data_IF_503042142718
#
_entry.id   IF_503042142718
#
_cell.length_a   1.000
_cell.length_b   1.000
_cell.length_c   1.000
_cell.angle_alpha   90.00
_cell.angle_beta   90.00
_cell.angle_gamma   90.00
#
_symmetry.space_group_name_H-M   'P 1'
#
loop_
_entity.id
_entity.type
_entity.pdbx_description
1 polymer ?
#
# COMPACT_ATOMS: atom_id res chain seq x y z
N UNK A 1 -2.49 0.23 8.58
CA UNK A 1 -3.71 -0.43 7.17
C UNK A 1 -5.04 -0.69 7.94
N UNK A 2 -5.93 0.44 7.54
CA UNK A 2 -7.08 0.41 8.12
C UNK A 2 -8.46 -0.55 8.08
N UNK A 3 -7.98 -1.17 6.80
CA UNK A 3 -8.95 -2.82 7.01
C UNK A 3 -8.88 -3.61 7.58
N UNK A 4 -7.29 -4.09 8.15
CA UNK A 4 -7.11 -5.09 9.18
C UNK A 4 -7.43 -4.59 10.91
N UNK A 5 -7.76 -3.80 11.15
CA UNK A 5 -7.87 -3.23 12.08
C UNK A 5 -9.41 -3.19 12.20
N UNK A 6 -10.20 -2.62 11.23
CA UNK A 6 -11.53 -3.38 11.19
C UNK A 6 -12.05 -4.85 11.40
N UNK A 7 -11.11 -5.52 10.89
CA UNK A 7 -11.35 -7.05 11.06
C UNK A 7 -11.15 -7.13 12.87
N UNK A 8 -10.49 -7.03 13.10
CA UNK A 8 -10.01 -7.28 14.38
C UNK A 8 -11.51 -6.58 15.51
N UNK A 9 -11.34 -5.47 15.01
CA UNK A 9 -12.65 -5.25 15.82
C UNK A 9 -13.87 -6.06 15.50
N UNK A 10 -14.16 -6.21 14.35
CA UNK A 10 -15.36 -7.32 14.24
C UNK A 10 -14.90 -8.72 14.98
N UNK A 11 -14.19 -9.18 14.82
CA UNK A 11 -13.65 -10.19 15.87
C UNK A 11 -14.01 -10.26 17.22
N UNK A 12 -13.76 -8.81 17.79
CA UNK A 12 -13.94 -8.88 19.12
C UNK A 12 -15.13 -8.75 19.59
N UNK A 13 -16.47 -7.71 18.72
CA UNK A 13 -17.35 -8.24 18.64
C UNK A 13 -18.10 -9.53 19.13
N UNK A 14 -18.03 -10.67 18.24
CA UNK A 14 -18.40 -11.80 17.61
C UNK A 14 -17.84 -12.67 19.34
N UNK A 15 -17.21 -11.96 20.26
CA UNK A 15 -16.71 -12.93 20.81
C UNK A 15 -17.98 -13.02 22.98
N UNK A 16 -18.01 -14.36 23.22
CA UNK A 16 -19.07 -14.05 23.88
C UNK A 16 -18.76 -13.97 25.47
N UNK A 17 -19.60 -13.34 25.58
CA UNK A 17 -18.75 -12.89 27.68
C UNK A 17 -18.50 -13.87 28.37
N UNK A 18 -18.54 -14.94 27.93
CA UNK A 18 -18.51 -16.37 29.26
C UNK A 18 -17.18 -17.33 29.02
N UNK A 19 -17.17 -17.14 28.08
CA UNK A 19 -15.35 -18.44 27.99
C UNK A 19 -13.91 -17.77 28.41
N UNK A 20 -13.42 -18.49 29.05
CA UNK A 20 -11.92 -18.13 29.77
C UNK A 20 -10.99 -18.56 28.79
N UNK A 21 -11.32 -19.51 28.24
CA UNK A 21 -10.08 -19.95 26.99
C UNK A 21 -10.63 -19.30 25.57
N UNK A 22 -9.36 -19.51 24.98
CA UNK A 22 -10.00 -19.16 23.51
C UNK A 22 -9.15 -20.35 22.42
N UNK A 23 -9.80 -20.81 21.57
CA UNK A 23 -8.38 -22.11 21.14
C UNK A 23 -8.88 -21.36 19.51
N UNK A 24 -7.75 -20.52 18.52
CA UNK A 24 -7.83 -20.49 17.57
C UNK A 24 -7.60 -21.55 16.29
N UNK A 25 -8.12 -21.88 16.08
CA UNK A 25 -7.93 -23.02 15.00
C UNK A 25 -6.96 -22.39 13.55
N UNK A 26 -5.83 -23.18 12.61
CA UNK A 26 -5.33 -22.77 11.82
C UNK A 26 -6.03 -24.04 10.92
N UNK A 27 -6.62 -25.00 10.89
CA UNK A 27 -6.80 -26.07 9.98
C UNK A 27 -7.25 -25.92 8.53
N UNK A 28 -8.48 -24.87 8.72
CA UNK A 28 -8.99 -24.40 6.93
C UNK A 28 -8.33 -23.32 6.79
N UNK A 29 -6.97 -22.95 7.07
CA UNK A 29 -6.20 -21.92 6.75
C UNK A 29 -5.24 -22.16 5.65
N UNK A 30 -5.68 -21.66 4.60
CA UNK A 30 -4.67 -22.50 3.13
C UNK A 30 -3.32 -21.20 2.86
N UNK A 31 -3.53 -20.67 3.17
CA UNK A 31 -2.95 -18.81 2.82
C UNK A 31 -2.64 -18.22 3.91
N UNK A 32 -1.23 -17.89 4.51
CA UNK A 32 -1.06 -16.80 5.88
C UNK A 32 -0.18 -16.08 4.74
N UNK A 33 -0.04 -14.94 5.04
CA UNK A 33 1.07 -13.51 4.63
C UNK A 33 1.52 -12.82 6.44
N UNK A 34 2.63 -11.80 5.87
CA UNK A 34 2.92 -11.24 7.42
C UNK A 34 1.81 -10.33 7.40
N UNK A 35 1.23 -10.08 6.81
CA UNK A 35 -0.04 -8.98 7.38
C UNK A 35 -1.00 -9.81 8.49
N UNK A 36 -1.46 -10.94 7.79
CA UNK A 36 -2.47 -11.66 8.63
C UNK A 36 -1.60 -12.51 9.62
N UNK A 37 -1.07 -12.96 9.58
CA UNK A 37 0.37 -12.95 10.79
C UNK A 37 0.13 -12.39 11.95
N UNK A 38 1.15 -11.12 11.61
CA UNK A 38 0.70 -9.32 12.73
C UNK A 38 -0.87 -9.36 13.21
N UNK A 39 -1.73 -9.35 12.62
CA UNK A 39 -3.07 -9.02 12.60
C UNK A 39 -3.62 -10.30 13.49
N UNK A 40 -3.18 -11.86 13.52
CA UNK A 40 -3.38 -12.52 14.38
C UNK A 40 -2.80 -12.29 15.50
N UNK A 41 -1.42 -12.02 16.22
CA UNK A 41 -0.57 -11.79 16.73
C UNK A 41 -1.32 -10.74 17.39
N UNK A 42 -1.87 -9.65 16.87
CA UNK A 42 -2.39 -8.33 17.65
C UNK A 42 -4.29 -8.23 18.55
N UNK A 43 -4.76 -9.53 17.73
CA UNK A 43 -5.74 -10.25 18.29
C UNK A 43 -5.53 -11.12 19.77
N UNK A 44 -4.74 -11.86 19.37
CA UNK A 44 -3.86 -12.63 20.62
C UNK A 44 -3.61 -12.23 21.70
N UNK A 45 -3.49 -11.15 21.67
CA UNK A 45 -2.93 -9.71 22.49
C UNK A 45 -3.67 -9.04 23.30
N UNK A 46 -4.97 -8.51 22.61
CA UNK A 46 -5.78 -8.01 22.97
C UNK A 46 -6.72 -9.63 23.79
N UNK A 47 -7.16 -10.27 23.56
CA UNK A 47 -7.49 -11.31 24.08
C UNK A 47 -6.97 -11.56 25.87
N UNK A 48 -5.88 -12.00 25.60
CA UNK A 48 -4.87 -12.15 26.47
C UNK A 48 -4.95 -11.42 27.79
N UNK A 49 -4.55 -9.39 27.26
CA UNK A 49 -5.33 -8.18 27.61
C UNK A 49 -6.83 -8.50 28.62
N UNK A 50 -7.63 -9.08 28.32
CA UNK A 50 -8.77 -9.26 28.58
C UNK A 50 -8.66 -10.47 29.88
N UNK A 51 -7.79 -10.67 29.92
CA UNK A 51 -7.54 -12.31 30.72
C UNK A 51 -8.22 -13.29 30.24
N UNK A 52 -8.07 -13.92 28.96
CA UNK A 52 -8.55 -14.63 28.50
C UNK A 52 -7.33 -15.51 28.23
N UNK A 53 -7.39 -16.97 28.16
CA UNK A 53 -5.99 -17.45 27.62
C UNK A 53 -6.21 -17.97 25.87
N UNK A 54 -5.08 -17.83 25.16
CA UNK A 54 -5.61 -17.88 24.21
C UNK A 54 -4.66 -18.97 23.01
N UNK A 55 -4.66 -20.11 22.64
CA UNK A 55 -3.58 -21.08 22.37
C UNK A 55 -4.16 -21.15 21.09
N UNK A 56 -3.07 -21.30 19.81
CA UNK A 56 -3.06 -21.38 18.58
C UNK A 56 -2.81 -22.71 18.49
N UNK A 57 -3.97 -23.79 17.75
CA UNK A 57 -3.62 -24.99 17.33
C UNK A 57 -4.36 -25.60 16.00
N UNK A 58 -3.32 -26.41 15.18
CA UNK A 58 -3.25 -26.82 13.45
C UNK A 58 -3.08 -25.70 12.30
N UNK A 59 -1.87 -24.52 13.25
CA UNK A 59 -1.24 -23.76 12.19
C UNK A 59 -0.07 -24.89 11.50
N UNK A 60 0.08 -24.86 10.04
CA UNK A 60 1.19 -25.55 9.54
C UNK A 60 2.81 -24.80 10.17
N UNK A 61 3.54 -25.83 9.61
CA UNK A 61 4.98 -25.75 10.11
C UNK A 61 5.45 -24.18 9.23
N UNK A 62 5.06 -23.80 8.47
CA UNK A 62 5.13 -22.79 7.89
C UNK A 62 4.42 -21.36 8.60
N UNK A 63 3.01 -21.55 8.60
CA UNK A 63 2.41 -20.79 9.25
C UNK A 63 3.11 -20.05 10.81
N UNK A 64 3.47 -21.45 11.43
CA UNK A 64 4.18 -21.22 12.88
C UNK A 64 5.58 -20.38 12.48
N UNK A 65 6.36 -20.94 11.85
CA UNK A 65 8.05 -20.29 11.62
C UNK A 65 7.77 -18.90 11.21
N UNK A 66 6.10 -18.19 10.30
CA UNK A 66 5.87 -16.48 9.47
C UNK A 66 5.13 -16.16 11.39
N UNK A 67 4.47 -16.78 12.10
CA UNK A 67 4.14 -16.19 13.25
C UNK A 67 5.29 -15.93 14.04
N UNK A 68 5.80 -16.72 14.20
CA UNK A 68 7.50 -16.38 15.04
C UNK A 68 8.12 -15.19 14.52
N UNK A 69 8.76 -15.10 13.25
CA UNK A 69 9.19 -14.59 13.04
C UNK A 69 8.79 -12.76 12.76
N UNK A 70 7.56 -12.68 12.65
CA UNK A 70 6.64 -11.71 12.83
C UNK A 70 6.56 -11.23 14.62
N UNK A 71 6.62 -11.95 15.50
CA UNK A 71 6.52 -12.13 16.70
C UNK A 71 8.04 -11.08 17.44
N UNK A 72 8.65 -11.65 16.93
CA UNK A 72 10.08 -11.51 17.07
C UNK A 72 10.69 -10.58 16.74
N UNK A 73 10.23 -9.74 15.71
CA UNK A 73 10.33 -8.34 14.82
C UNK A 73 9.35 -7.29 15.28
N UNK A 74 8.46 -8.53 16.19
CA UNK A 74 7.42 -7.02 16.42
C UNK A 74 7.36 -6.38 17.99
N UNK A 75 8.31 -5.88 18.37
CA UNK A 75 8.05 -5.33 19.90
C UNK A 75 7.21 -4.60 20.33
N UNK A 76 6.44 -5.11 20.96
CA UNK A 76 5.46 -4.51 22.41
C UNK A 76 5.03 -2.95 22.02
N UNK A 77 4.10 -2.70 20.94
CA UNK A 77 2.93 -1.77 20.77
C UNK A 77 2.00 -1.59 21.92
N UNK A 78 2.31 -1.36 23.01
CA UNK A 78 1.62 -0.99 24.09
C UNK A 78 -0.15 -0.70 23.15
N UNK A 79 -1.20 -1.03 23.63
CA UNK A 79 -2.31 -0.53 22.82
C UNK A 79 -2.69 0.89 23.26
N UNK A 80 -2.27 1.83 22.38
CA UNK A 80 -2.99 2.97 22.62
C UNK A 80 -4.15 2.80 22.02
N UNK A 81 -4.96 2.65 22.94
CA UNK A 81 -6.39 2.65 22.49
C UNK A 81 -6.85 4.09 22.42
N UNK A 82 -6.44 5.51 22.23
CA UNK A 82 -7.20 6.82 22.50
C UNK A 82 -8.57 6.45 22.01
N UNK A 83 -9.11 6.37 23.35
CA UNK A 83 -10.69 6.92 22.85
C UNK A 83 -11.05 7.46 21.42
N UNK A 84 -12.30 8.01 20.87
CA UNK A 84 -12.26 8.75 19.48
C UNK A 84 -12.69 9.79 20.52
N UNK A 85 -11.76 10.87 20.51
CA UNK A 85 -11.97 12.20 21.04
C UNK A 85 -12.73 13.00 19.93
N UNK A 86 -14.13 13.45 19.94
CA UNK A 86 -14.53 14.42 19.22
C UNK A 86 -13.69 15.42 18.93
N UNK A 87 -12.40 14.90 17.66
CA UNK A 87 -11.83 15.89 16.96
C UNK A 87 -12.39 17.16 16.46
N UNK A 88 -12.25 18.20 16.66
CA UNK A 88 -12.96 19.59 16.30
C UNK A 88 -12.42 19.65 14.76
N UNK A 89 -13.13 19.61 13.90
CA UNK A 89 -12.95 19.70 12.32
C UNK A 89 -11.24 20.13 11.91
N UNK A 90 -11.02 21.28 12.56
CA UNK A 90 -9.85 22.06 12.42
C UNK A 90 -8.40 20.97 12.65
N UNK A 91 -8.81 20.56 14.02
CA UNK A 91 -7.99 19.30 14.61
C UNK A 91 -7.34 18.36 13.54
N UNK A 92 -8.44 17.92 13.32
CA UNK A 92 -8.28 16.73 11.91
C UNK A 92 -7.81 17.53 11.06
N UNK A 93 -7.87 18.17 10.81
CA UNK A 93 -7.13 18.87 9.55
C UNK A 93 -5.99 19.69 9.64
N UNK A 94 -5.43 19.40 10.19
CA UNK A 94 -4.20 19.92 11.16
C UNK A 94 -3.54 18.80 11.37
N UNK A 95 -4.03 17.57 11.80
CA UNK A 95 -3.02 16.16 11.77
C UNK A 95 -2.80 15.95 10.33
N UNK A 96 -3.86 15.82 9.75
CA UNK A 96 -4.19 15.19 8.31
C UNK A 96 -2.76 16.24 7.66
N UNK A 97 -3.00 17.19 7.56
CA UNK A 97 -2.05 18.62 6.54
C UNK A 97 -0.30 18.40 6.84
N UNK A 98 -0.30 18.25 8.49
CA UNK A 98 0.68 17.72 9.05
C UNK A 98 1.28 16.22 8.40
N UNK A 99 0.68 15.29 8.35
CA UNK A 99 1.21 13.76 7.84
C UNK A 99 1.08 13.75 6.20
N UNK A 100 0.35 14.75 5.41
CA UNK A 100 0.39 14.60 4.47
C UNK A 100 2.14 15.39 3.83
N UNK A 101 2.85 16.41 4.79
CA UNK A 101 4.15 17.28 4.60
C UNK A 101 4.79 15.81 4.65
N UNK A 102 4.74 15.02 6.16
CA UNK A 102 5.59 13.35 6.20
C UNK A 102 5.85 12.81 4.74
N UNK A 103 4.61 12.74 4.19
CA UNK A 103 4.62 12.09 2.95
C UNK A 103 5.42 12.59 1.77
N UNK A 104 5.42 14.32 1.91
CA UNK A 104 5.82 14.60 0.70
C UNK A 104 7.44 14.58 0.96
N UNK A 105 7.82 14.74 2.14
CA UNK A 105 9.47 14.44 2.03
C UNK A 105 9.85 12.86 1.94
N UNK A 106 9.03 12.01 2.13
CA UNK A 106 9.41 10.44 1.74
C UNK A 106 9.70 10.60 0.48
N UNK A 107 7.98 11.64 -0.86
CA UNK A 107 8.08 11.49 -2.27
C UNK A 107 9.97 12.46 -2.70
N UNK A 108 10.09 13.12 -2.09
CA UNK A 108 11.36 14.18 -2.29
C UNK A 108 12.70 13.09 -2.02
N UNK A 109 12.54 12.27 -0.73
CA UNK A 109 13.81 11.41 -0.32
C UNK A 109 14.01 10.73 -1.77
N UNK A 110 12.89 10.07 -1.90
CA UNK A 110 12.55 9.46 -3.23
C UNK A 110 12.95 9.18 -4.31
N UNK A 111 12.47 10.44 -4.57
CA UNK A 111 12.86 11.33 -5.91
C UNK A 111 14.42 12.02 -5.72
N UNK A 112 14.90 12.63 -4.90
CA UNK A 112 16.72 12.29 -4.56
C UNK A 112 16.99 10.93 -4.98
N UNK A 113 16.86 10.22 -4.51
CA UNK A 113 17.42 8.68 -4.58
C UNK A 113 17.67 8.66 -5.74
N UNK A 114 16.28 8.61 -6.63
CA UNK A 114 16.21 8.09 -7.96
C UNK A 114 16.80 9.13 -9.38
N UNK A 115 17.35 10.26 -8.64
CA UNK A 115 17.71 11.25 -9.27
C UNK A 115 19.49 10.74 -9.56
N UNK A 116 20.03 10.53 -8.36
CA UNK A 116 21.50 10.06 -7.56
C UNK A 116 21.47 9.23 -8.71
N UNK A 117 20.51 8.03 -8.65
CA UNK A 117 20.77 6.48 -9.25
C UNK A 117 21.37 6.89 -10.65
N UNK A 118 19.99 7.69 -11.32
CA UNK A 118 19.61 8.09 -12.78
C UNK A 118 21.20 8.85 -12.72
N UNK A 119 21.63 9.98 -12.13
CA UNK A 119 22.91 10.23 -12.70
C UNK A 119 24.28 9.11 -12.46
N UNK A 120 24.41 8.28 -11.37
CA UNK A 120 24.96 7.57 -11.55
C UNK A 120 25.05 6.81 -12.67
N UNK A 121 23.74 6.29 -13.29
CA UNK A 121 23.56 5.29 -14.38
C UNK A 121 24.14 5.92 -15.68
N UNK A 122 23.66 7.45 -15.74
CA UNK A 122 24.47 7.95 -16.52
C UNK A 122 25.76 8.14 -16.74
N UNK A 123 26.34 8.63 -15.88
CA UNK A 123 28.36 7.77 -15.80
C UNK A 123 28.70 7.11 -16.31
N UNK A 124 28.28 5.88 -15.15
CA UNK A 124 28.33 4.50 -16.01
C UNK A 124 27.84 3.66 -16.90
N UNK A 125 27.54 4.06 -17.88
CA UNK A 125 27.16 3.79 -19.46
C UNK A 125 27.07 2.75 -19.13
N UNK A 126 28.63 1.84 -19.03
CA UNK A 126 28.40 0.33 -19.78
C UNK A 126 27.68 -0.38 -18.58
N UNK A 127 27.34 -0.20 -17.84
CA UNK A 127 26.60 -0.87 -16.16
C UNK A 127 25.19 -1.14 -17.03
N UNK A 128 24.52 0.01 -17.43
CA UNK A 128 23.26 -0.02 -18.11
C UNK A 128 22.71 -1.04 -18.98
N UNK A 129 22.14 -2.03 -18.63
CA UNK A 129 21.30 -3.53 -19.49
C UNK A 129 20.59 -2.53 -20.34
N UNK A 130 20.78 -1.80 -21.56
CA UNK A 130 20.06 -0.72 -22.76
C UNK A 130 19.10 -2.41 -22.78
N UNK A 131 19.30 -3.80 -23.37
CA UNK A 131 18.28 -4.54 -24.06
C UNK A 131 17.04 -4.62 -23.44
N UNK A 132 16.91 -4.85 -22.01
CA UNK A 132 16.20 -4.93 -20.71
C UNK A 132 15.43 -3.92 -20.61
N UNK A 133 16.02 -2.44 -20.99
CA UNK A 133 15.33 -0.90 -21.04
C UNK A 133 14.33 -1.01 -22.47
N UNK A 134 14.93 -1.56 -23.18
CA UNK A 134 14.33 -1.25 -24.77
C UNK A 134 13.00 -2.35 -24.90
N UNK A 135 13.26 -3.58 -24.24
CA UNK A 135 12.18 -4.45 -23.79
C UNK A 135 11.37 -4.06 -23.36
N UNK A 136 11.38 -3.17 -22.14
CA UNK A 136 10.43 -2.67 -21.29
C UNK A 136 9.33 -1.62 -22.24
N UNK A 137 10.28 -0.82 -23.25
CA UNK A 137 10.03 0.40 -23.12
C UNK A 137 9.20 -0.30 -24.64
N UNK A 138 9.54 -1.59 -25.39
CA UNK A 138 8.93 -1.99 -26.75
C UNK A 138 7.32 -2.16 -26.19
N UNK A 139 7.00 -3.08 -24.72
CA UNK A 139 6.36 -3.52 -24.49
C UNK A 139 4.80 -2.37 -24.17
N UNK A 140 5.48 -1.62 -22.81
CA UNK A 140 4.23 -0.65 -23.10
C UNK A 140 4.47 0.38 -24.11
N UNK A 141 5.74 1.12 -24.72
CA UNK A 141 5.56 2.15 -25.40
C UNK A 141 5.14 1.72 -26.81
N UNK A 142 5.70 1.00 -27.36
CA UNK A 142 4.78 0.52 -28.96
C UNK A 142 3.42 -0.15 -28.36
N UNK A 143 2.80 -0.41 -27.49
CA UNK A 143 1.44 -0.83 -27.50
C UNK A 143 0.58 0.25 -27.21
N UNK A 144 1.18 1.30 -27.34
CA UNK A 144 0.69 2.69 -26.69
C UNK A 144 0.33 3.39 -28.03
N UNK A 145 1.01 2.97 -29.19
CA UNK A 145 0.86 3.82 -30.12
C UNK A 145 -0.13 3.98 -30.89
N UNK A 146 -0.98 2.69 -31.01
CA UNK A 146 -2.49 2.78 -32.09
C UNK A 146 -3.06 3.96 -31.37
N UNK A 147 -2.88 4.04 -29.64
CA UNK A 147 -3.58 5.26 -29.25
C UNK A 147 -3.16 6.10 -29.88
N UNK A 148 -2.33 6.81 -29.56
CA UNK A 148 -1.39 7.84 -29.99
C UNK A 148 -1.23 8.79 -31.14
N UNK A 149 -1.33 7.03 -32.19
CA UNK A 149 -2.12 7.71 -33.59
C UNK A 149 -3.32 8.30 -34.08
N UNK A 150 -4.44 7.67 -33.19
CA UNK A 150 -5.31 8.16 -33.23
C UNK A 150 -5.97 9.44 -32.48
N UNK A 151 -5.42 9.55 -31.28
CA UNK A 151 -5.32 11.19 -30.59
C UNK A 151 -4.87 11.92 -31.74
N UNK A 152 -3.30 11.44 -32.18
CA UNK A 152 -2.37 12.46 -33.21
C UNK A 152 -3.17 13.09 -34.43
N UNK A 153 -3.96 11.98 -35.51
CA UNK A 153 -5.10 11.82 -36.13
C UNK A 153 -5.83 13.18 -36.03
N UNK A 154 -6.82 12.94 -34.99
CA UNK A 154 -7.87 13.57 -34.00
C UNK A 154 -7.46 15.36 -33.94
N UNK A 155 -6.61 15.17 -33.36
CA UNK A 155 -5.80 17.00 -32.46
C UNK A 155 -5.40 17.35 -34.51
N UNK A 156 -5.08 16.72 -35.28
CA UNK A 156 -4.43 17.17 -36.60
C UNK A 156 -5.64 17.56 -37.64
N UNK A 157 -7.05 17.05 -37.73
CA UNK A 157 -8.07 17.49 -38.23
C UNK A 157 -8.47 18.64 -37.27
N UNK A 158 -8.73 19.13 -36.03
CA UNK A 158 -9.45 20.18 -35.13
C UNK A 158 -8.28 21.15 -35.74
N UNK A 159 -7.06 21.14 -35.78
CA UNK A 159 -6.11 22.15 -36.14
C UNK A 159 -6.17 22.37 -37.68
N UNK A 160 -6.73 21.61 -38.52
CA UNK A 160 -7.07 21.81 -40.08
C UNK A 160 -8.14 22.40 -39.94
N UNK A 161 -9.38 22.01 -39.02
CA UNK A 161 -10.65 22.96 -39.15
C UNK A 161 -10.04 24.11 -38.80
N UNK A 162 -9.36 24.54 -37.37
CA UNK A 162 -9.35 25.72 -36.32
C UNK A 162 -8.59 26.21 -37.69
N UNK A 163 -7.36 26.23 -38.45
CA UNK A 163 -6.50 26.92 -39.60
C UNK A 163 -7.81 27.44 -41.10
N UNK A 164 -8.48 26.43 -40.93
CA UNK A 164 -9.64 27.02 -42.47
C UNK A 164 -10.12 28.21 -41.54
N UNK A 165 -11.06 28.03 -40.63
CA UNK A 165 -11.98 28.96 -40.28
C UNK A 165 -10.96 30.64 -39.56
N UNK A 166 -9.78 30.11 -39.54
CA UNK A 166 -8.66 31.50 -39.12
C UNK A 166 -8.76 32.62 -40.60
N UNK A 167 -8.45 31.19 -41.73
CA UNK A 167 -8.02 31.89 -43.04
C UNK A 167 -8.87 32.56 -43.71
N UNK A 168 -10.60 31.74 -43.54
CA UNK A 168 -11.62 32.58 -44.30
C UNK A 168 -11.89 33.27 -43.55
N UNK A 169 -11.14 34.24 -42.58
CA UNK A 169 -11.19 35.50 -41.95
C UNK A 169 -10.03 36.59 -42.43
N UNK A 170 -9.66 36.13 -43.38
CA UNK A 170 -8.33 37.03 -44.00
C UNK A 170 -8.63 37.21 -45.58
N UNK A 171 -9.06 36.09 -46.21
CA UNK A 171 -9.28 35.74 -47.46
C UNK A 171 -8.60 34.66 -48.12
#
# INVERSE_FOLDING_TARGET
>A
MPHLTALVNHLSLQTHPSTTDVIITGHALKHLDSAGALTLLEYKQQLEQQHRQVTLIDFSDQHTQLIHLVAAQYPKLEPRAEAPVKSAFLETLGKQTVNKIYQINGFLQLLGDLCEQLFHAMYDWRRVRFPSMVHHLYTTGIQALPILGLLSFLIGVVLAYQMGVQLETYG
#
